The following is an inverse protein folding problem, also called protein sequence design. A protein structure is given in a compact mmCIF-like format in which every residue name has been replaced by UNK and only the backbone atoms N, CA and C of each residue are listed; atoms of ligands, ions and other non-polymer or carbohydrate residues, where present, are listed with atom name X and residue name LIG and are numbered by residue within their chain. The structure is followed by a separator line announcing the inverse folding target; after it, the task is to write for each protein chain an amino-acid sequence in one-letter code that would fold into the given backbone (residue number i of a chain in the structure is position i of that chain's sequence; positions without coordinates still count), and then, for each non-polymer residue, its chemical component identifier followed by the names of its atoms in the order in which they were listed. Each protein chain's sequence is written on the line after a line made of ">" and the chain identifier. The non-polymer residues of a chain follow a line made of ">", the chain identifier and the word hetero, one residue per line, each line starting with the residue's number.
data_IF_030536788812
#
_entry.id   IF_030536788812
#
_cell.length_a   1.000
_cell.length_b   1.000
_cell.length_c   1.000
_cell.angle_alpha   90.00
_cell.angle_beta   90.00
_cell.angle_gamma   90.00
#
_symmetry.space_group_name_H-M   'P 1'
#
loop_
_entity.id
_entity.type
_entity.pdbx_description
1 polymer ?
#
# COMPACT_ATOMS: atom_id res chain seq x y z
N UNK A 1 -13.88 -11.02 -24.15
CA UNK A 1 -13.48 -10.04 -23.46
C UNK A 1 -13.40 -9.83 -22.62
N UNK A 2 -14.09 -10.85 -21.11
CA UNK A 2 -13.73 -10.55 -20.36
C UNK A 2 -11.95 -10.17 -19.23
N UNK A 3 -10.95 -11.32 -19.80
CA UNK A 3 -9.95 -10.91 -19.70
C UNK A 3 -8.88 -10.12 -19.80
N UNK A 4 -9.46 -9.44 -20.33
CA UNK A 4 -8.71 -7.77 -20.89
C UNK A 4 -8.46 -6.88 -19.52
N UNK A 5 -9.36 -6.84 -18.77
CA UNK A 5 -9.91 -6.04 -17.39
C UNK A 5 -8.92 -6.67 -16.74
N UNK A 6 -8.71 -7.90 -15.93
CA UNK A 6 -8.09 -8.58 -14.84
C UNK A 6 -6.44 -8.95 -15.31
N UNK A 7 -5.69 -9.04 -16.48
CA UNK A 7 -4.66 -8.80 -16.98
C UNK A 7 -3.85 -7.37 -16.63
N UNK A 8 -4.98 -6.36 -17.55
CA UNK A 8 -4.62 -4.98 -16.99
C UNK A 8 -4.06 -4.41 -15.19
N UNK A 9 -5.29 -4.65 -14.94
CA UNK A 9 -4.99 -4.93 -13.13
C UNK A 9 -4.05 -5.31 -12.50
N UNK A 10 -3.51 -6.24 -13.33
CA UNK A 10 -2.08 -7.28 -12.30
C UNK A 10 -0.91 -6.57 -12.75
N UNK A 11 -1.16 -6.44 -14.32
CA UNK A 11 0.24 -5.64 -14.73
C UNK A 11 0.87 -4.24 -13.89
N UNK A 12 -0.53 -3.40 -14.20
CA UNK A 12 -0.95 -2.47 -12.79
C UNK A 12 -0.42 -2.10 -11.47
N UNK A 13 -0.74 -3.51 -10.92
CA UNK A 13 -0.31 -3.60 -9.33
C UNK A 13 1.01 -3.88 -9.21
N UNK A 14 1.90 -4.60 -10.23
CA UNK A 14 3.10 -5.14 -10.66
C UNK A 14 4.06 -3.41 -10.66
N UNK A 15 3.44 -3.14 -11.73
CA UNK A 15 4.24 -1.50 -11.98
C UNK A 15 4.04 -0.52 -10.40
N UNK A 16 2.96 -0.72 -9.93
CA UNK A 16 2.87 0.32 -8.34
C UNK A 16 3.73 -0.57 -7.34
N UNK A 17 3.70 -1.74 -7.27
CA UNK A 17 4.58 -2.31 -6.28
C UNK A 17 6.38 -1.75 -6.52
N UNK A 18 6.92 -1.64 -7.62
CA UNK A 18 7.76 -1.35 -8.06
C UNK A 18 7.97 0.47 -7.99
N UNK A 19 6.76 0.79 -8.60
CA UNK A 19 7.23 2.36 -7.91
C UNK A 19 7.48 2.83 -6.65
N UNK A 20 6.40 1.98 -5.55
CA UNK A 20 6.55 2.25 -4.32
C UNK A 20 7.71 1.71 -3.80
N UNK A 21 8.76 0.55 -4.26
CA UNK A 21 10.26 0.43 -3.74
C UNK A 21 10.93 1.72 -4.29
N UNK A 22 10.62 2.48 -5.53
CA UNK A 22 11.48 3.91 -5.76
C UNK A 22 11.38 5.01 -4.20
N UNK A 23 10.45 5.08 -4.18
CA UNK A 23 10.22 5.80 -2.66
C UNK A 23 10.71 5.57 -1.64
N UNK A 24 10.88 4.03 -1.24
CA UNK A 24 11.34 3.54 -0.23
C UNK A 24 12.54 3.62 -0.15
N UNK A 25 13.64 3.15 -1.20
CA UNK A 25 14.69 3.65 -1.63
C UNK A 25 15.18 5.00 -1.47
N UNK A 26 14.10 6.03 -1.68
CA UNK A 26 14.31 6.87 -1.79
C UNK A 26 14.98 7.85 -3.08
N UNK A 27 14.85 7.03 -4.20
CA UNK A 27 15.91 6.64 -5.67
C UNK A 27 14.41 7.66 -6.74
N UNK A 28 13.30 7.95 -6.23
CA UNK A 28 12.23 8.30 -7.01
C UNK A 28 12.97 9.97 -8.03
N UNK A 29 13.37 10.08 -9.05
CA UNK A 29 14.14 10.47 -9.42
C UNK A 29 12.78 11.56 -10.70
N UNK A 30 11.56 10.50 -11.27
CA UNK A 30 10.58 10.37 -11.97
C UNK A 30 9.77 9.08 -12.35
N UNK A 31 8.95 9.08 -13.79
CA UNK A 31 8.38 8.31 -14.05
C UNK A 31 8.90 7.13 -14.28
N UNK A 32 8.84 5.72 -13.91
CA UNK A 32 9.43 4.67 -14.03
C UNK A 32 8.86 4.04 -15.43
N UNK A 33 9.45 3.04 -16.03
CA UNK A 33 8.46 3.01 -17.49
C UNK A 33 7.90 1.60 -16.86
N UNK A 34 6.80 1.21 -17.88
CA UNK A 34 6.21 0.49 -17.67
C UNK A 34 6.47 -0.56 -18.63
N UNK A 35 6.88 -2.26 -17.89
CA UNK A 35 7.17 -2.92 -19.04
C UNK A 35 5.60 -4.21 -18.55
N UNK A 36 4.95 -4.00 -19.59
CA UNK A 36 3.53 -4.92 -19.51
C UNK A 36 3.99 -6.20 -18.89
N UNK A 37 5.06 -7.44 -19.80
CA UNK A 37 5.02 -7.92 -19.75
C UNK A 37 6.40 -8.64 -17.99
N UNK A 38 6.90 -8.01 -17.93
CA UNK A 38 7.61 -7.84 -16.86
C UNK A 38 6.47 -7.48 -15.44
N UNK A 39 5.83 -6.37 -15.78
CA UNK A 39 5.05 -6.29 -14.61
C UNK A 39 3.68 -7.19 -14.42
N UNK A 40 3.20 -7.74 -15.05
CA UNK A 40 2.19 -8.84 -15.16
C UNK A 40 3.07 -9.33 -14.80
N UNK A 41 3.44 -10.79 -14.86
CA UNK A 41 4.50 -11.42 -14.02
C UNK A 41 4.23 -11.33 -12.43
N UNK A 42 5.07 -10.26 -12.87
CA UNK A 42 5.56 -9.76 -11.20
C UNK A 42 4.13 -9.12 -10.32
N UNK A 43 3.23 -8.35 -11.02
CA UNK A 43 2.04 -7.96 -10.07
C UNK A 43 1.40 -9.65 -9.63
N UNK A 44 1.30 -10.41 -11.18
CA UNK A 44 0.42 -11.90 -10.59
C UNK A 44 1.15 -12.40 -9.84
N UNK A 45 2.84 -12.70 -9.46
CA UNK A 45 3.46 -13.21 -7.82
C UNK A 45 2.80 -12.23 -6.65
N UNK A 46 3.45 -11.30 -6.73
CA UNK A 46 2.83 -10.30 -5.59
C UNK A 46 1.38 -10.70 -5.03
N UNK A 47 0.53 -10.47 -5.86
CA UNK A 47 -0.86 -11.25 -5.75
C UNK A 47 -1.13 -12.00 -5.05
N UNK A 48 -0.73 -12.73 -5.39
CA UNK A 48 -0.88 -14.52 -4.90
C UNK A 48 -0.06 -14.57 -3.61
N UNK A 49 0.29 -14.01 -3.52
CA UNK A 49 1.60 -13.75 -1.92
C UNK A 49 0.38 -13.07 -1.13
N UNK A 50 -0.06 -12.20 -1.82
CA UNK A 50 -1.24 -11.22 -0.87
C UNK A 50 -2.00 -12.09 -0.50
N UNK A 51 -2.70 -12.76 -0.78
CA UNK A 51 -3.99 -13.70 -0.93
C UNK A 51 -4.26 -14.06 0.35
N UNK A 52 -2.95 -14.92 0.95
CA UNK A 52 -3.52 -14.92 2.77
C UNK A 52 -3.88 -14.19 3.55
N UNK A 53 -3.20 -12.98 3.45
CA UNK A 53 -3.03 -11.88 4.61
C UNK A 53 -4.98 -11.20 4.17
N UNK A 54 -5.51 -11.17 2.89
CA UNK A 54 -6.85 -10.66 2.62
C UNK A 54 -7.64 -11.62 2.91
N UNK A 55 -7.45 -12.70 2.73
CA UNK A 55 -8.42 -13.89 3.25
C UNK A 55 -9.19 -13.63 4.87
N UNK A 56 -7.28 -13.31 5.77
CA UNK A 56 -7.40 -13.58 7.42
C UNK A 56 -8.04 -11.86 7.52
N UNK A 57 -8.15 -10.72 6.94
CA UNK A 57 -8.41 -9.98 6.78
C UNK A 57 -9.82 -9.93 6.71
N UNK A 58 -10.47 -10.28 5.39
CA UNK A 58 -11.68 -10.34 5.75
C UNK A 58 -12.13 -10.98 6.68
N UNK A 59 -12.11 -12.24 7.36
CA UNK A 59 -12.53 -12.81 8.20
C UNK A 59 -12.40 -11.88 9.36
N UNK A 60 -11.57 -11.13 9.59
CA UNK A 60 -11.63 -10.57 10.72
C UNK A 60 -12.63 -9.18 10.80
N UNK A 61 -12.74 -8.93 9.65
CA UNK A 61 -13.56 -7.93 9.20
C UNK A 61 -15.22 -8.31 9.65
N UNK A 62 -15.85 -9.39 8.90
CA UNK A 62 -16.97 -10.32 8.61
C UNK A 62 -17.12 -10.43 10.13
N UNK A 63 -16.36 -11.24 11.17
CA UNK A 63 -16.38 -11.72 12.52
C UNK A 63 -17.03 -10.35 13.62
N UNK A 64 -15.97 -8.93 13.02
CA UNK A 64 -16.04 -7.67 13.74
C UNK A 64 -17.63 -6.98 13.52
N UNK A 65 -17.95 -7.09 12.08
CA UNK A 65 -19.78 -6.67 12.05
C UNK A 65 -20.57 -7.47 12.32
N UNK A 66 -20.29 -9.34 12.38
CA UNK A 66 -21.42 -10.43 13.22
C UNK A 66 -21.85 -10.02 14.35
N UNK A 67 -20.69 -9.51 15.09
CA UNK A 67 -20.82 -9.04 16.72
C UNK A 67 -21.62 -7.76 16.67
N UNK A 68 -21.46 -6.77 15.82
CA UNK A 68 -21.77 -5.29 16.08
C UNK A 68 -21.57 -4.69 14.66
N UNK A 69 -22.70 -4.29 14.05
CA UNK A 69 -21.85 -3.24 13.16
C UNK A 69 -21.20 -2.13 13.31
N UNK A 70 -21.63 -1.10 14.54
CA UNK A 70 -20.78 -0.19 14.83
C UNK A 70 -19.45 -0.50 15.38
N UNK A 71 -19.28 -1.85 15.96
CA UNK A 71 -17.67 -2.35 16.77
C UNK A 71 -16.92 -2.71 15.06
N UNK A 72 -17.55 -2.91 14.16
CA UNK A 72 -17.11 -3.58 12.85
C UNK A 72 -16.61 -2.49 12.04
N UNK A 73 -17.26 -1.06 12.26
CA UNK A 73 -16.56 0.01 11.38
C UNK A 73 -15.98 0.49 11.86
N UNK A 74 -16.23 0.59 13.25
CA UNK A 74 -14.43 1.39 14.25
C UNK A 74 -13.67 0.31 13.83
N UNK A 75 -13.40 -0.66 14.19
CA UNK A 75 -12.11 -1.97 13.27
C UNK A 75 -11.69 -1.64 12.47
N UNK A 76 -12.31 -1.48 11.15
CA UNK A 76 -11.91 -1.70 9.68
C UNK A 76 -11.26 -0.11 9.49
N UNK A 77 -11.66 1.35 9.80
CA UNK A 77 -11.30 2.11 10.29
C UNK A 77 -10.02 2.42 10.79
N UNK A 78 -10.07 2.00 12.41
CA UNK A 78 -8.60 1.33 12.90
C UNK A 78 -7.30 0.66 12.23
N UNK A 79 -7.90 -0.53 11.58
CA UNK A 79 -6.76 -1.56 10.54
C UNK A 79 -6.41 -0.86 9.41
N UNK A 80 -8.06 0.12 8.73
CA UNK A 80 -7.61 0.88 7.22
C UNK A 80 -6.73 2.03 7.61
N UNK A 81 -6.51 3.19 8.64
CA UNK A 81 -5.93 3.81 9.13
C UNK A 81 -4.63 3.87 9.61
N UNK A 82 -4.42 2.51 10.42
CA UNK A 82 -3.50 2.45 11.22
C UNK A 82 -2.42 1.32 11.13
N UNK A 83 -3.15 -0.29 10.37
CA UNK A 83 -2.70 -1.29 10.08
C UNK A 83 -1.69 -1.51 8.75
N UNK A 84 -3.03 -1.25 8.28
CA UNK A 84 -2.64 -1.88 6.54
C UNK A 84 -2.22 -1.16 6.03
N UNK A 85 -1.70 0.44 5.92
CA UNK A 85 -1.33 1.02 4.82
C UNK A 85 0.58 0.37 5.23
N UNK A 86 0.94 0.33 6.57
CA UNK A 86 2.08 0.27 7.08
C UNK A 86 2.31 -1.71 6.92
N UNK A 87 1.83 -2.20 6.89
CA UNK A 87 2.13 -4.01 6.39
C UNK A 87 1.91 -3.67 4.90
N UNK A 88 0.81 -2.99 4.21
CA UNK A 88 0.80 -2.83 2.80
C UNK A 88 2.36 -2.81 2.25
N UNK A 89 2.77 -1.54 2.81
CA UNK A 89 4.58 -1.30 2.45
C UNK A 89 5.38 -1.84 2.86
N UNK A 90 5.50 -2.43 4.23
CA UNK A 90 6.51 -3.60 4.56
C UNK A 90 6.04 -4.84 3.34
N UNK A 91 5.12 -5.37 3.11
CA UNK A 91 4.84 -6.56 1.80
C UNK A 91 5.30 -6.01 0.91
N UNK A 92 5.35 -4.47 0.61
CA UNK A 92 6.00 -4.24 -1.13
C UNK A 92 7.17 -4.29 -1.02
N UNK A 93 7.87 -3.99 -0.37
CA UNK A 93 9.42 -3.90 0.17
C UNK A 93 9.70 -5.32 0.33
N UNK A 94 9.29 -6.29 0.93
CA UNK A 94 9.87 -7.61 1.09
C UNK A 94 9.58 -8.62 0.31
N UNK A 95 7.98 -8.67 -0.50
CA UNK A 95 7.68 -9.49 -1.02
C UNK A 95 7.06 -10.66 -0.62
N UNK A 96 6.94 -11.18 0.46
CA UNK A 96 7.08 -12.37 1.61
C UNK A 96 5.76 -12.58 2.12
N UNK A 97 5.08 -13.21 1.75
CA UNK A 97 3.56 -13.73 2.82
C UNK A 97 3.62 -13.02 4.28
N UNK A 98 5.05 -13.46 4.68
CA UNK A 98 5.62 -13.44 6.44
C UNK A 98 5.74 -11.91 6.58
N UNK A 99 5.71 -11.27 5.71
CA UNK A 99 5.96 -9.79 5.61
C UNK A 99 4.58 -8.97 5.82
N UNK A 100 3.45 -9.46 5.40
CA UNK A 100 2.11 -8.57 5.88
C UNK A 100 1.83 -9.02 7.42
N UNK A 101 2.62 -9.99 8.07
CA UNK A 101 2.09 -10.48 9.47
C UNK A 101 3.41 -9.69 10.36
N UNK A 102 4.48 -8.98 9.81
CA UNK A 102 5.41 -8.56 10.88
C UNK A 102 4.65 -7.29 11.71
N UNK A 103 4.01 -7.48 12.36
CA UNK A 103 3.37 -6.14 13.36
C UNK A 103 4.15 -5.18 13.77
N UNK A 104 5.42 -6.09 14.66
CA UNK A 104 6.49 -4.85 14.70
C UNK A 104 6.76 -3.39 13.97
N UNK A 105 6.37 -3.82 12.91
CA UNK A 105 6.85 -2.52 11.82
C UNK A 105 5.66 -1.62 12.34
N UNK A 106 5.01 -2.05 12.55
CA UNK A 106 3.65 -0.97 13.51
C UNK A 106 4.17 0.22 14.85
N UNK A 107 5.56 -0.34 15.40
CA UNK A 107 6.05 0.05 16.52
C UNK A 107 6.52 1.55 15.99
N UNK A 108 6.79 1.94 14.79
CA UNK A 108 7.12 3.55 14.06
C UNK A 108 6.02 3.92 13.78
N UNK A 109 4.41 3.15 13.70
CA UNK A 109 3.86 3.99 13.89
C UNK A 109 3.68 4.75 15.12
N UNK A 110 3.87 4.01 16.11
CA UNK A 110 3.67 4.05 17.48
C UNK A 110 4.50 5.15 17.99
N UNK A 111 5.42 5.22 17.61
CA UNK A 111 6.69 5.83 18.23
C UNK A 111 7.10 7.30 17.33
N UNK A 112 6.07 7.68 16.18
CA UNK A 112 6.03 8.53 15.32
C UNK A 112 5.00 8.99 15.06
N UNK A 113 3.69 8.85 16.19
CA UNK A 113 2.44 9.30 15.77
C UNK A 113 2.01 10.49 14.94
N UNK A 114 3.16 11.76 15.11
CA UNK A 114 2.40 12.85 14.58
C UNK A 114 3.41 12.89 13.14
N UNK A 115 4.19 12.06 12.50
CA UNK A 115 4.73 12.40 11.10
C UNK A 115 4.27 11.65 10.93
N UNK A 116 3.39 10.30 11.05
CA UNK A 116 2.67 9.13 10.48
C UNK A 116 1.37 9.92 10.12
N UNK A 117 0.53 10.57 11.14
CA UNK A 117 -0.55 11.69 10.70
C UNK A 117 -0.93 12.74 9.53
N UNK A 118 0.68 12.99 10.13
CA UNK A 118 1.00 14.00 8.99
C UNK A 118 1.13 13.57 7.29
N UNK A 119 1.35 12.24 7.32
CA UNK A 119 2.09 11.68 6.36
C UNK A 119 0.56 10.81 5.62
N UNK A 120 -0.10 10.56 6.84
CA UNK A 120 -1.74 10.34 5.93
C UNK A 120 -2.69 11.27 5.35
N UNK A 121 -2.00 12.33 5.91
CA UNK A 121 -3.17 13.76 5.63
C UNK A 121 -2.62 14.20 4.16
N UNK A 122 -1.16 13.91 3.75
CA UNK A 122 -0.97 14.36 3.01
C UNK A 122 -1.30 12.85 1.43
N UNK A 123 -1.71 12.03 2.02
CA UNK A 123 -2.29 10.74 1.11
C UNK A 123 -2.87 11.19 0.81
N UNK A 124 -4.39 11.39 1.59
CA UNK A 124 -6.00 11.89 1.71
C UNK A 124 -5.84 12.98 0.71
N UNK A 125 -4.81 13.97 0.82
CA UNK A 125 -5.26 15.39 -0.10
C UNK A 125 -4.74 15.09 -1.48
N UNK A 126 -3.59 14.31 -2.02
CA UNK A 126 -3.51 13.46 -3.04
C UNK A 126 -4.50 13.27 -3.68
N UNK A 127 -5.27 12.15 -3.16
CA UNK A 127 -6.26 11.66 -3.56
C UNK A 127 -7.47 12.11 -3.80
N UNK A 128 -7.16 12.99 -3.18
CA UNK A 128 -8.83 14.17 -3.37
C UNK A 128 -8.53 14.63 -4.86
N UNK A 129 -7.06 15.43 -4.79
CA UNK A 129 -6.98 16.30 -6.04
C UNK A 129 -6.91 15.44 -6.99
N UNK A 130 -6.35 13.88 -7.42
CA UNK A 130 -6.63 13.14 -8.16
C UNK A 130 -8.13 12.47 -8.83
N UNK A 131 -9.13 12.79 -7.35
CA UNK A 131 -10.20 12.62 -7.87
C UNK A 131 -10.79 13.45 -8.86
N UNK A 132 -10.21 14.95 -8.22
CA UNK A 132 -10.85 16.10 -8.97
C UNK A 132 -10.57 16.05 -10.57
N UNK A 133 -9.09 15.70 -10.45
CA UNK A 133 -8.43 15.15 -11.71
C UNK A 133 -8.92 14.08 -12.66
N UNK A 134 -9.48 13.21 -12.49
CA UNK A 134 -10.35 11.93 -12.95
C UNK A 134 -11.24 12.33 -13.73
N UNK A 135 -12.00 13.64 -13.81
CA UNK A 135 -12.50 14.02 -14.84
C UNK A 135 -11.77 14.10 -16.30
N UNK A 136 -10.84 14.09 -16.23
CA UNK A 136 -9.86 14.97 -17.33
C UNK A 136 -9.08 13.05 -17.50
N UNK A 137 -9.72 11.98 -16.78
CA UNK A 137 -9.16 10.63 -17.32
C UNK A 137 -7.58 10.52 -16.73
N UNK A 138 -6.65 11.13 -16.42
CA UNK A 138 -4.98 11.52 -16.28
C UNK A 138 -5.02 11.25 -14.40
N UNK A 139 -6.33 11.59 -13.41
CA UNK A 139 -6.55 11.44 -11.99
C UNK A 139 -6.96 9.81 -12.14
N UNK A 140 -7.20 8.82 -12.62
CA UNK A 140 -7.57 7.60 -12.08
C UNK A 140 -5.92 7.14 -12.02
N UNK A 141 -5.21 7.06 -12.86
CA UNK A 141 -3.76 6.43 -13.43
C UNK A 141 -3.08 7.44 -11.76
N UNK A 142 -3.25 8.93 -11.58
CA UNK A 142 -2.93 8.98 -10.75
C UNK A 142 -3.15 8.65 -9.09
N UNK A 143 -4.65 8.50 -8.87
CA UNK A 143 -5.04 7.85 -7.94
C UNK A 143 -4.85 6.26 -7.61
N UNK A 144 -4.33 5.68 -8.70
CA UNK A 144 -4.09 4.29 -8.42
C UNK A 144 -2.50 4.50 -8.18
N UNK A 145 -1.50 4.66 -8.73
CA UNK A 145 -0.18 4.49 -8.85
C UNK A 145 0.53 5.34 -7.46
N UNK A 146 -0.32 6.45 -6.82
CA UNK A 146 0.34 7.94 -5.90
C UNK A 146 -0.20 7.28 -4.13
N UNK A 147 -1.38 6.18 -3.95
CA UNK A 147 -1.87 6.17 -3.04
C UNK A 147 -1.13 5.76 -1.57
N UNK A 148 0.17 5.15 -1.81
CA UNK A 148 0.92 4.74 -0.81
C UNK A 148 2.14 5.46 -0.85
N UNK A 149 2.18 6.49 -1.84
CA UNK A 149 3.58 6.88 -2.28
C UNK A 149 4.42 7.64 -0.86
N UNK A 150 3.67 8.42 0.24
CA UNK A 150 4.05 9.10 1.52
C UNK A 150 4.24 8.35 2.19
N UNK A 151 3.32 7.01 2.84
CA UNK A 151 3.84 5.85 3.73
C UNK A 151 5.15 5.16 3.16
N UNK A 152 5.13 5.03 1.79
CA UNK A 152 6.36 4.36 1.52
C UNK A 152 8.34 5.03 1.53
N UNK A 153 7.59 6.46 1.53
CA UNK A 153 8.99 7.17 1.19
C UNK A 153 9.18 7.65 3.06
N UNK A 154 8.22 7.70 4.31
CA UNK A 154 8.19 7.64 5.47
C UNK A 154 8.82 6.08 6.15
N UNK A 155 7.88 5.02 5.65
CA UNK A 155 8.69 3.69 5.76
C UNK A 155 10.19 3.86 5.09
N UNK A 156 10.78 3.90 4.56
CA UNK A 156 12.29 3.85 3.60
C UNK A 156 12.82 4.98 4.79
N UNK A 157 12.25 5.95 5.15
CA UNK A 157 12.69 6.62 6.25
C UNK A 157 13.71 5.80 7.86
N UNK A 158 12.23 5.53 8.24
CA UNK A 158 12.23 5.28 9.29
C UNK A 158 12.92 3.99 9.54
N UNK A 159 12.10 3.01 8.72
CA UNK A 159 12.25 1.24 8.84
C UNK A 159 13.51 1.37 8.33
N UNK A 160 14.38 1.39 6.75
CA UNK A 160 15.33 1.14 6.33
C UNK A 160 16.31 1.80 6.60
N UNK A 161 16.62 3.41 6.13
CA UNK A 161 17.66 3.72 7.11
C UNK A 161 18.04 3.98 8.23
N UNK A 162 17.04 3.68 9.07
CA UNK A 162 17.49 3.75 10.40
C UNK A 162 17.83 2.35 10.90
N UNK A 163 17.67 1.19 10.71
CA UNK A 163 18.39 -0.52 10.51
C UNK A 163 19.32 -0.20 10.28
N UNK A 164 19.49 0.41 8.83
CA UNK A 164 21.11 0.67 8.27
C UNK A 164 21.83 1.34 9.28
N UNK A 165 21.60 2.51 9.85
CA UNK A 165 22.12 3.11 10.78
C UNK A 165 22.88 2.44 12.27
N UNK A 166 21.84 1.54 12.35
CA UNK A 166 22.30 0.67 13.41
C UNK A 166 23.09 -0.48 13.81
N UNK A 167 24.03 -0.59 12.25
CA UNK A 167 24.77 -1.50 12.02
C UNK A 167 26.01 -1.23 12.16
#
# INVERSE_FOLDING_TARGET
>A
MIFVPIIGWLALFGYGVRLVNEFIEGRYEGPIKLDFMEDLKFGFMVFLKSLPFYIIYIIILFAAMYVSEGLGNIISLLLGFFVVPMLAVNFFRKQTVESFFEFSVLNVVRDNLGEYIITVLKQYALVIIFMVLSIVLVGIPGMLFTNSIFVANMYGRLVERKAEASL
#
